data_IF_449194940657
#
_entry.id   IF_449194940657
#
_cell.length_a   1.000
_cell.length_b   1.000
_cell.length_c   1.000
_cell.angle_alpha   90.00
_cell.angle_beta   90.00
_cell.angle_gamma   90.00
#
_symmetry.space_group_name_H-M   'P 1'
#
loop_
_entity.id
_entity.type
_entity.pdbx_description
1 polymer ?
#
# COMPACT_ATOMS: atom_id res chain seq x y z
N UNK A 1 -11.72 15.25 -36.05
CA UNK A 1 -11.14 14.88 -34.79
C UNK A 1 -11.82 14.80 -33.55
N UNK A 2 -11.87 13.81 -33.17
CA UNK A 2 -12.19 13.71 -31.16
C UNK A 2 -11.01 13.98 -30.73
N UNK A 3 -11.79 15.00 -30.06
CA UNK A 3 -11.26 15.56 -28.83
C UNK A 3 -10.41 14.35 -27.88
N UNK A 4 -9.07 14.31 -28.36
CA UNK A 4 -8.33 13.22 -27.05
C UNK A 4 -8.29 14.24 -26.36
N UNK A 5 -9.23 13.36 -24.83
CA UNK A 5 -8.79 13.78 -23.76
C UNK A 5 -7.61 13.33 -23.04
N UNK A 6 -6.70 14.12 -22.57
CA UNK A 6 -5.74 13.86 -21.91
C UNK A 6 -5.74 13.17 -20.61
N UNK A 7 -4.78 12.40 -20.60
CA UNK A 7 -5.00 11.16 -19.09
C UNK A 7 -4.49 11.79 -18.22
N UNK A 8 -4.96 11.86 -17.32
CA UNK A 8 -4.26 12.55 -15.87
C UNK A 8 -3.47 11.93 -15.43
N UNK A 9 -3.02 13.19 -15.07
CA UNK A 9 -1.31 12.34 -14.88
C UNK A 9 -0.84 11.85 -13.37
N UNK A 10 0.01 10.54 -13.11
CA UNK A 10 -0.20 9.82 -12.35
C UNK A 10 0.24 10.90 -10.88
N UNK A 11 0.08 9.74 -9.36
CA UNK A 11 0.33 11.09 -8.06
C UNK A 11 1.56 10.77 -7.72
N UNK A 12 2.22 11.72 -7.51
CA UNK A 12 3.56 11.50 -6.61
C UNK A 12 2.86 11.06 -5.57
N UNK A 13 3.57 10.35 -4.91
CA UNK A 13 4.21 10.15 -3.52
C UNK A 13 5.26 9.99 -2.96
N UNK A 14 5.74 10.77 -1.78
CA UNK A 14 7.06 10.81 -1.43
C UNK A 14 6.45 9.54 -0.38
N UNK A 15 6.93 8.11 -0.19
CA UNK A 15 7.32 7.85 0.77
C UNK A 15 8.40 8.60 2.11
N UNK A 16 7.78 8.46 2.65
CA UNK A 16 8.46 8.85 4.07
C UNK A 16 7.91 8.89 5.50
N UNK A 17 9.01 8.92 6.82
CA UNK A 17 8.80 8.68 8.62
C UNK A 17 10.06 8.22 8.61
N UNK A 18 10.58 8.81 9.65
CA UNK A 18 12.21 9.05 10.05
C UNK A 18 11.57 9.35 11.58
N UNK A 19 12.93 8.99 12.80
CA UNK A 19 13.18 9.53 14.14
C UNK A 19 11.55 9.67 15.01
N UNK A 20 10.82 10.67 14.88
CA UNK A 20 9.75 10.55 15.88
C UNK A 20 8.18 11.12 15.10
N UNK A 21 7.33 10.73 15.84
CA UNK A 21 5.71 11.07 14.81
C UNK A 21 5.74 12.60 14.38
N UNK A 22 6.30 13.47 15.64
CA UNK A 22 6.89 15.09 15.24
C UNK A 22 7.52 15.59 14.22
N UNK A 23 8.42 15.29 14.01
CA UNK A 23 9.61 14.84 13.28
C UNK A 23 9.26 14.86 11.39
N UNK A 24 8.11 13.30 11.53
CA UNK A 24 7.52 12.71 10.59
C UNK A 24 6.73 13.92 9.61
N UNK A 25 5.51 14.29 10.79
CA UNK A 25 4.41 15.37 10.62
C UNK A 25 5.33 16.95 9.82
N UNK A 26 6.07 17.72 10.79
CA UNK A 26 6.86 18.53 9.77
C UNK A 26 7.50 18.63 8.94
N UNK A 27 7.79 17.11 8.25
CA UNK A 27 8.51 16.68 6.89
C UNK A 27 7.23 16.88 6.06
N UNK A 28 6.05 16.16 6.62
CA UNK A 28 5.26 15.73 6.19
C UNK A 28 4.14 17.27 5.40
N UNK A 29 4.19 18.08 6.59
CA UNK A 29 3.98 19.99 6.21
C UNK A 29 4.96 20.41 5.08
N UNK A 30 6.03 20.15 5.67
CA UNK A 30 6.91 20.79 4.54
C UNK A 30 6.74 20.04 3.34
N UNK A 31 6.85 19.03 2.45
CA UNK A 31 6.20 18.30 1.64
C UNK A 31 4.78 18.75 0.86
N UNK A 32 3.81 18.99 1.74
CA UNK A 32 2.31 19.13 1.85
C UNK A 32 2.55 20.89 0.65
N UNK A 33 3.56 21.73 1.75
CA UNK A 33 3.51 22.97 1.05
C UNK A 33 4.63 22.79 -0.11
N UNK A 34 5.36 22.22 -0.97
CA UNK A 34 5.96 22.57 -1.79
C UNK A 34 5.14 21.70 -3.32
N UNK A 35 3.59 21.25 -3.00
CA UNK A 35 3.05 20.50 -3.73
C UNK A 35 3.05 19.28 -3.83
N UNK A 36 2.98 18.37 -2.65
CA UNK A 36 2.68 17.20 -2.23
C UNK A 36 1.43 16.83 -2.29
N UNK A 37 0.41 15.78 -3.07
CA UNK A 37 -1.09 15.82 -2.83
C UNK A 37 -1.41 14.68 -2.62
N UNK A 38 -0.29 13.74 -2.13
CA UNK A 38 -0.99 12.46 -1.28
C UNK A 38 0.02 12.08 -0.04
N UNK A 39 -0.08 11.63 0.84
CA UNK A 39 0.57 11.40 1.93
C UNK A 39 1.30 9.26 2.13
N UNK A 40 2.31 9.26 1.88
CA UNK A 40 2.99 7.98 2.32
C UNK A 40 3.55 7.41 3.40
N UNK A 41 2.93 6.68 4.36
CA UNK A 41 3.55 7.14 5.71
C UNK A 41 5.07 5.44 6.08
N UNK A 42 6.17 5.80 6.10
CA UNK A 42 6.48 4.45 6.66
C UNK A 42 6.66 4.64 8.01
N UNK A 43 6.36 3.28 8.30
CA UNK A 43 6.59 2.75 10.01
C UNK A 43 8.02 2.33 10.33
N UNK A 44 8.67 2.56 11.72
CA UNK A 44 9.72 1.67 12.01
C UNK A 44 9.24 0.23 12.42
N UNK A 45 10.79 -0.69 12.71
CA UNK A 45 10.70 -2.30 12.75
C UNK A 45 9.92 -2.31 13.76
N UNK A 46 9.64 -1.85 14.96
CA UNK A 46 8.77 -2.10 15.77
C UNK A 46 7.50 -2.31 15.58
N UNK A 47 6.55 -1.03 15.01
CA UNK A 47 5.89 -1.22 14.55
C UNK A 47 4.63 -1.87 13.72
N UNK A 48 5.95 -2.39 12.73
CA UNK A 48 5.33 -3.36 11.56
C UNK A 48 5.46 -4.82 12.52
N UNK A 49 5.81 -4.87 13.41
CA UNK A 49 6.19 -6.38 14.02
C UNK A 49 5.21 -6.37 15.51
N UNK A 50 4.26 -5.39 15.69
CA UNK A 50 3.70 -5.36 16.65
C UNK A 50 4.19 -4.91 18.28
N UNK A 51 5.55 -4.76 18.46
CA UNK A 51 5.94 -4.52 19.79
C UNK A 51 5.64 -2.85 19.55
N UNK A 52 6.12 -2.25 21.38
CA UNK A 52 5.90 -1.31 21.88
C UNK A 52 6.87 -0.48 21.11
N UNK A 53 7.15 0.97 21.86
CA UNK A 53 8.72 1.44 22.08
C UNK A 53 9.40 0.87 22.70
N UNK A 54 9.00 0.49 23.78
CA UNK A 54 9.70 0.16 25.41
C UNK A 54 9.74 -1.11 25.51
N UNK A 55 9.44 -2.18 24.66
CA UNK A 55 9.69 -3.60 24.44
C UNK A 55 10.96 -4.10 23.95
N UNK A 56 11.28 -5.22 24.71
CA UNK A 56 13.09 -5.36 24.81
C UNK A 56 13.54 -5.53 23.31
N UNK A 57 12.73 -6.27 22.43
CA UNK A 57 12.74 -6.46 21.16
C UNK A 57 13.10 -5.12 20.21
N UNK A 58 12.64 -3.79 20.40
CA UNK A 58 12.35 -2.63 20.29
C UNK A 58 14.03 -1.93 20.01
N UNK A 59 14.72 -2.30 20.95
CA UNK A 59 15.87 -1.68 20.94
C UNK A 59 16.98 -2.01 20.22
N UNK A 60 16.87 -0.49 19.75
CA UNK A 60 17.87 -0.10 18.51
C UNK A 60 17.31 -0.46 16.83
N UNK A 61 16.11 -0.09 17.14
CA UNK A 61 15.15 -0.23 15.99
C UNK A 61 13.58 1.36 15.91
N UNK A 62 13.52 1.24 16.76
CA UNK A 62 12.55 2.88 16.83
C UNK A 62 13.41 3.68 16.61
N UNK A 63 12.00 4.15 15.53
CA UNK A 63 12.52 5.65 14.55
C UNK A 63 13.55 5.08 13.73
N UNK A 64 14.36 4.10 13.34
CA UNK A 64 15.41 3.97 12.69
C UNK A 64 15.23 3.75 11.44
N UNK A 65 14.02 3.21 10.66
CA UNK A 65 13.78 2.96 9.29
C UNK A 65 12.37 3.41 9.34
N UNK A 66 11.81 4.43 9.83
CA UNK A 66 10.12 4.78 9.77
C UNK A 66 9.70 5.29 11.18
N UNK A 67 8.27 6.27 11.45
CA UNK A 67 7.98 6.50 12.48
C UNK A 67 7.37 5.69 13.06
N UNK A 68 7.76 5.70 14.37
CA UNK A 68 7.27 4.96 15.76
C UNK A 68 5.89 5.56 16.38
N UNK A 69 4.61 4.18 15.76
CA UNK A 69 3.55 4.79 16.68
C UNK A 69 3.10 3.29 17.55
N UNK A 70 3.15 3.81 18.75
CA UNK A 70 2.69 2.75 19.76
C UNK A 70 1.16 2.55 20.29
N UNK A 71 0.52 4.08 19.88
CA UNK A 71 -0.53 4.54 21.07
C UNK A 71 -0.99 5.89 19.96
N UNK A 72 -2.62 6.02 20.05
CA UNK A 72 -2.97 6.91 19.63
C UNK A 72 -2.56 8.66 19.94
N UNK A 73 -1.97 8.64 20.94
CA UNK A 73 -1.18 10.05 21.25
C UNK A 73 0.18 10.26 20.12
N UNK A 74 0.74 9.27 19.61
CA UNK A 74 1.97 9.05 18.34
C UNK A 74 0.96 8.99 16.84
N UNK A 75 -0.16 8.74 16.95
CA UNK A 75 -1.24 9.00 15.66
C UNK A 75 -1.57 10.24 15.49
N UNK A 76 -2.16 11.27 16.71
CA UNK A 76 -2.25 12.35 16.99
C UNK A 76 -0.79 12.98 16.26
N UNK A 77 0.29 13.07 17.08
CA UNK A 77 1.13 13.71 16.66
C UNK A 77 1.93 14.18 15.13
N UNK A 78 1.50 12.55 14.57
CA UNK A 78 1.58 12.59 13.38
C UNK A 78 1.00 13.58 12.39
N UNK A 79 -0.24 13.42 12.53
CA UNK A 79 -1.35 13.98 11.81
C UNK A 79 -1.79 15.27 12.21
N UNK A 80 -0.69 16.34 13.32
CA UNK A 80 -1.33 17.34 13.68
C UNK A 80 -1.40 18.56 12.53
N UNK A 81 -1.98 19.33 12.49
CA UNK A 81 -2.45 20.49 11.57
C UNK A 81 -2.78 19.75 10.15
N UNK A 82 -2.65 18.69 9.81
CA UNK A 82 -3.38 17.33 8.73
C UNK A 82 -4.62 17.37 8.22
N UNK A 83 -5.62 17.88 7.62
CA UNK A 83 -6.75 17.64 7.71
C UNK A 83 -7.07 16.33 6.79
N UNK A 84 -7.11 15.21 7.67
CA UNK A 84 -7.30 14.01 7.05
C UNK A 84 -8.30 13.46 6.15
N UNK A 85 -9.56 13.86 6.30
CA UNK A 85 -10.75 14.11 5.35
C UNK A 85 -10.28 14.49 3.63
N UNK A 86 -9.04 15.31 3.80
CA UNK A 86 -9.16 15.97 2.33
C UNK A 86 -8.01 15.12 1.78
N UNK A 87 -7.18 14.31 2.72
CA UNK A 87 -6.05 13.65 2.21
C UNK A 87 -5.77 12.56 1.23
N UNK A 88 -5.16 12.24 0.69
CA UNK A 88 -4.94 10.64 0.58
C UNK A 88 -3.84 9.95 0.98
N UNK A 89 -3.87 9.43 2.29
CA UNK A 89 -2.69 8.61 3.12
C UNK A 89 -2.55 7.55 2.24
N UNK A 90 -1.46 6.80 2.19
CA UNK A 90 -1.22 5.76 2.13
C UNK A 90 -0.33 4.87 2.99
N UNK A 91 -0.45 3.83 4.18
CA UNK A 91 0.12 3.32 4.81
C UNK A 91 0.97 2.18 4.84
N UNK A 92 2.19 2.14 4.44
CA UNK A 92 2.83 0.59 3.84
C UNK A 92 2.89 -0.02 5.27
N UNK A 93 1.78 -0.53 5.83
CA UNK A 93 1.90 -1.72 7.10
C UNK A 93 1.15 -2.67 6.61
N UNK A 94 1.33 -3.69 7.36
CA UNK A 94 1.02 -5.05 6.81
C UNK A 94 0.33 -5.79 8.47
N UNK A 95 1.21 -6.55 8.64
CA UNK A 95 0.58 -7.45 10.55
C UNK A 95 0.36 -6.69 11.46
N UNK A 96 0.21 -5.25 10.90
CA UNK A 96 -0.44 -4.49 12.66
C UNK A 96 -1.68 -3.10 11.58
N UNK A 97 -1.45 -3.08 10.29
CA UNK A 97 -2.87 -3.10 9.84
C UNK A 97 -3.89 -2.54 9.75
N UNK A 98 -4.70 -3.52 10.76
CA UNK A 98 -5.93 -3.54 11.45
C UNK A 98 -5.58 -1.82 12.75
N UNK A 99 -5.05 -2.35 13.49
CA UNK A 99 -4.26 -1.36 14.33
C UNK A 99 -4.19 0.24 14.25
N UNK A 100 -3.26 0.18 13.02
CA UNK A 100 -2.84 1.37 13.01
C UNK A 100 -3.88 1.74 11.88
N UNK A 101 -4.80 0.98 11.16
CA UNK A 101 -5.78 1.69 10.15
C UNK A 101 -6.80 2.46 11.43
N UNK A 102 -7.10 1.74 12.68
CA UNK A 102 -8.25 2.05 13.64
C UNK A 102 -7.55 3.40 14.34
N UNK A 103 -6.20 3.77 14.59
CA UNK A 103 -5.46 4.29 15.32
C UNK A 103 -6.16 5.97 14.33
N UNK A 104 -5.62 5.49 12.68
CA UNK A 104 -6.01 6.08 11.83
C UNK A 104 -7.59 7.03 11.84
N UNK A 105 -8.55 6.24 11.57
CA UNK A 105 -9.59 6.66 11.99
C UNK A 105 -10.17 7.60 13.04
N UNK A 106 -9.56 7.04 14.33
CA UNK A 106 -10.15 7.70 15.28
C UNK A 106 -9.55 9.04 15.80
N UNK A 107 -8.18 9.03 15.09
CA UNK A 107 -7.40 10.79 15.05
C UNK A 107 -8.57 11.61 13.84
N UNK A 108 -8.90 11.19 12.87
CA UNK A 108 -9.93 11.50 11.86
C UNK A 108 -11.13 12.16 12.68
N UNK A 109 -11.61 10.68 13.34
CA UNK A 109 -12.99 11.84 13.84
C UNK A 109 -12.75 12.52 14.85
N UNK A 110 -11.34 12.48 15.78
CA UNK A 110 -11.33 14.04 16.38
C UNK A 110 -11.07 15.02 16.15
N UNK A 111 -10.77 15.27 14.92
CA UNK A 111 -10.73 16.58 13.69
C UNK A 111 -12.21 16.52 13.03
N UNK A 112 -13.25 15.83 13.60
CA UNK A 112 -14.34 15.85 12.95
C UNK A 112 -14.92 15.45 11.67
N UNK A 113 -14.02 14.75 11.30
CA UNK A 113 -13.97 13.86 9.23
C UNK A 113 -15.23 13.41 9.60
N UNK A 114 -15.92 13.41 8.27
CA UNK A 114 -16.46 11.93 8.32
C UNK A 114 -15.83 10.80 7.59
N UNK A 115 -15.41 9.85 8.50
CA UNK A 115 -15.19 8.30 8.28
C UNK A 115 -15.35 8.13 6.91
N UNK A 116 -16.22 8.44 6.37
CA UNK A 116 -16.82 7.18 5.14
C UNK A 116 -16.52 8.15 3.45
N UNK A 117 -16.02 9.54 3.78
CA UNK A 117 -15.20 10.59 2.52
C UNK A 117 -13.20 10.02 2.70
N UNK A 118 -12.61 9.31 3.95
CA UNK A 118 -11.30 9.14 4.22
C UNK A 118 -10.94 8.53 2.70
N UNK A 119 -9.87 9.01 2.40
CA UNK A 119 -9.09 8.27 1.13
C UNK A 119 -7.76 7.71 1.46
N UNK A 120 -7.89 7.06 1.37
CA UNK A 120 -6.10 6.11 1.59
C UNK A 120 -6.17 4.55 1.25
N UNK A 121 -5.11 4.29 1.81
CA UNK A 121 -4.05 2.69 1.16
C UNK A 121 -4.19 2.29 2.24
N UNK A 122 -4.14 0.82 2.98
CA UNK A 122 -3.09 -0.07 3.62
C UNK A 122 -2.43 -0.93 2.55
N UNK A 123 -1.14 -1.40 2.84
CA UNK A 123 -0.59 -2.17 2.45
C UNK A 123 -1.58 -3.75 2.26
N UNK A 124 -1.62 -4.14 3.39
CA UNK A 124 -2.15 -4.99 4.14
C UNK A 124 -2.12 -6.50 3.73
N UNK A 125 -0.55 -6.74 2.97
CA UNK A 125 -0.67 -7.97 2.10
C UNK A 125 0.64 -8.93 3.23
N UNK A 126 -0.04 -9.36 3.71
CA UNK A 126 0.51 -10.81 4.87
C UNK A 126 1.20 -11.42 3.89
N UNK A 127 0.48 -12.15 2.96
CA UNK A 127 1.47 -13.16 2.04
C UNK A 127 2.83 -12.93 1.04
N UNK A 128 2.79 -11.47 0.77
CA UNK A 128 4.47 -11.35 0.44
C UNK A 128 5.38 -11.04 1.88
N UNK A 129 4.63 -11.01 2.70
CA UNK A 129 6.03 -11.41 4.62
C UNK A 129 6.26 -12.21 4.26
N UNK A 130 5.60 -13.27 4.20
CA UNK A 130 6.49 -14.55 3.92
C UNK A 130 7.05 -15.41 3.40
N UNK A 131 7.12 -14.56 2.29
CA UNK A 131 8.16 -14.93 0.80
C UNK A 131 9.45 -14.04 0.75
N UNK A 132 9.07 -12.62 1.39
CA UNK A 132 10.44 -11.81 0.94
C UNK A 132 10.48 -10.65 2.11
N UNK A 133 9.56 -9.94 2.77
CA UNK A 133 9.78 -8.89 3.67
C UNK A 133 10.10 -9.20 5.43
N UNK A 134 9.36 -10.55 6.05
CA UNK A 134 10.04 -11.22 7.25
C UNK A 134 9.01 -10.21 8.35
N UNK A 135 7.78 -9.26 8.02
CA UNK A 135 7.17 -8.26 9.19
C UNK A 135 5.66 -9.44 9.33
N UNK A 136 5.53 -10.47 8.87
CA UNK A 136 4.43 -11.53 9.43
C UNK A 136 4.34 -11.19 11.58
N UNK A 137 3.23 -11.74 11.86
CA UNK A 137 3.28 -12.07 13.26
C UNK A 137 2.50 -13.34 13.26
N UNK A 138 1.39 -13.35 12.53
CA UNK A 138 0.21 -14.49 12.82
C UNK A 138 1.04 -15.74 11.96
N UNK A 139 0.25 -16.74 11.96
CA UNK A 139 0.76 -17.83 11.02
C UNK A 139 -0.27 -17.45 9.71
N UNK A 140 -0.03 -18.29 8.80
CA UNK A 140 -0.72 -17.88 7.76
C UNK A 140 -2.13 -18.24 7.13
N UNK A 141 -2.88 -18.83 7.96
CA UNK A 141 -4.16 -18.61 8.06
C UNK A 141 -5.17 -17.47 8.63
N UNK A 142 -4.52 -16.94 10.01
CA UNK A 142 -5.33 -15.87 10.84
C UNK A 142 -4.58 -14.85 10.19
N UNK A 143 -3.54 -14.79 9.68
CA UNK A 143 -2.88 -13.83 8.62
C UNK A 143 -3.80 -13.12 7.48
N UNK A 144 -4.45 -14.58 6.47
CA UNK A 144 -5.28 -14.02 5.65
C UNK A 144 -6.94 -13.95 6.08
N UNK A 145 -7.09 -14.23 7.41
CA UNK A 145 -8.41 -13.87 7.97
C UNK A 145 -8.43 -12.19 8.30
N UNK A 146 -7.19 -11.97 8.83
CA UNK A 146 -7.29 -10.74 9.37
C UNK A 146 -7.43 -9.69 7.97
N UNK A 147 -6.23 -10.29 6.36
CA UNK A 147 -6.52 -9.52 5.49
C UNK A 147 -8.11 -9.19 4.99
N UNK A 148 -8.65 -9.79 4.76
CA UNK A 148 -10.10 -10.15 4.85
C UNK A 148 -10.82 -9.12 5.66
N UNK A 149 -10.73 -9.66 7.34
CA UNK A 149 -11.18 -8.62 7.88
C UNK A 149 -11.40 -7.11 7.91
N UNK A 150 -10.56 -6.50 7.43
CA UNK A 150 -9.70 -4.99 7.21
C UNK A 150 -10.65 -4.99 5.93
N UNK A 151 -10.22 -5.45 5.02
CA UNK A 151 -11.03 -5.50 3.33
C UNK A 151 -12.67 -5.44 3.53
N UNK A 152 -13.45 -6.14 4.46
CA UNK A 152 -14.78 -6.04 5.07
C UNK A 152 -15.27 -4.54 5.60
N UNK A 153 -14.44 -4.56 6.42
CA UNK A 153 -14.44 -3.50 7.46
C UNK A 153 -14.82 -2.17 6.38
N UNK A 154 -13.74 -1.99 5.57
CA UNK A 154 -13.72 -0.49 4.95
C UNK A 154 -14.32 -0.43 3.80
N UNK A 155 -14.68 -1.73 3.21
CA UNK A 155 -16.17 -2.21 2.16
C UNK A 155 -17.29 -1.32 2.93
N UNK A 156 -17.32 -1.63 4.44
CA UNK A 156 -18.59 -1.30 4.89
C UNK A 156 -18.71 0.17 5.37
N UNK A 157 -17.29 0.66 5.96
CA UNK A 157 -17.25 1.82 6.99
C UNK A 157 -16.86 3.07 6.18
N UNK A 158 -15.50 2.69 5.59
CA UNK A 158 -14.68 3.19 4.93
C UNK A 158 -14.55 2.90 3.42
N UNK A 159 -15.78 3.36 2.46
CA UNK A 159 -15.85 2.69 1.09
C UNK A 159 -15.00 3.33 -0.10
N UNK A 160 -14.42 4.68 0.44
CA UNK A 160 -13.11 4.98 -0.24
C UNK A 160 -11.41 4.45 -0.04
N UNK A 161 -11.72 3.83 1.05
CA UNK A 161 -10.67 3.32 1.31
C UNK A 161 -10.04 2.40 1.08
N UNK A 162 -8.76 2.25 -0.25
CA UNK A 162 -8.17 0.52 -0.47
C UNK A 162 -7.58 0.06 0.18
N UNK A 163 -8.46 -1.61 0.78
CA UNK A 163 -7.98 -1.71 1.89
C UNK A 163 -7.14 -2.83 1.91
N UNK A 164 -6.55 -2.99 0.16
CA UNK A 164 -5.18 -4.08 0.07
C UNK A 164 -4.64 -3.42 -0.59
N UNK A 165 -3.11 -3.60 -0.86
CA UNK A 165 -2.78 -3.17 -1.78
C UNK A 165 -1.39 -4.32 -2.30
N UNK A 166 -1.65 -5.25 -3.07
CA UNK A 166 -1.00 -6.18 -3.74
C UNK A 166 0.29 -5.66 -3.84
N UNK A 167 1.59 -5.96 -2.91
CA UNK A 167 2.69 -5.92 -3.02
C UNK A 167 4.06 -6.52 -3.36
N UNK A 168 3.85 -6.45 -5.08
CA UNK A 168 5.00 -7.72 -6.22
C UNK A 168 6.17 -6.86 -5.51
N UNK A 169 6.36 -5.49 -5.35
CA UNK A 169 7.70 -4.51 -5.61
C UNK A 169 9.14 -5.65 -4.19
N UNK A 170 8.56 -5.96 -3.04
CA UNK A 170 9.29 -6.89 -2.17
C UNK A 170 9.70 -8.15 -3.12
N UNK A 171 8.78 -8.91 -3.78
CA UNK A 171 9.47 -9.71 -4.36
C UNK A 171 10.65 -10.33 -5.02
N UNK A 172 10.43 -8.89 -6.12
CA UNK A 172 11.42 -8.21 -6.82
C UNK A 172 12.83 -8.00 -6.39
N UNK A 173 12.93 -7.36 -4.84
CA UNK A 173 13.71 -6.81 -4.23
C UNK A 173 14.16 -8.45 -3.64
N UNK A 174 13.43 -9.19 -3.38
CA UNK A 174 13.71 -10.54 -3.09
C UNK A 174 14.65 -11.09 -3.73
N UNK A 175 14.86 -10.96 -5.00
CA UNK A 175 15.21 -11.65 -6.71
C UNK A 175 14.28 -12.27 -7.52
N UNK A 176 13.19 -12.49 -7.11
CA UNK A 176 12.18 -13.01 -7.99
C UNK A 176 12.28 -11.87 -9.97
N UNK A 177 12.31 -13.26 -10.24
CA UNK A 177 12.49 -12.77 -11.63
C UNK A 177 11.07 -11.87 -12.04
N UNK A 178 10.92 -11.15 -13.02
CA UNK A 178 9.37 -10.40 -13.74
C UNK A 178 8.46 -11.36 -13.81
N UNK A 179 8.72 -12.38 -14.47
CA UNK A 179 7.56 -13.78 -14.98
C UNK A 179 7.29 -14.04 -13.00
N UNK A 180 7.80 -14.01 -12.03
CA UNK A 180 7.87 -14.57 -10.62
C UNK A 180 6.98 -13.41 -10.01
N UNK A 181 7.38 -12.17 -10.11
CA UNK A 181 6.78 -11.40 -9.43
C UNK A 181 5.15 -10.63 -9.51
N UNK A 182 5.19 -11.28 -11.45
CA UNK A 182 4.08 -11.14 -12.01
C UNK A 182 2.68 -12.30 -11.66
N UNK A 183 3.27 -13.65 -11.72
CA UNK A 183 2.63 -14.65 -11.36
C UNK A 183 2.05 -14.75 -10.10
N UNK A 184 3.07 -13.86 -9.10
CA UNK A 184 2.64 -14.06 -7.46
C UNK A 184 1.76 -13.18 -6.88
N UNK A 185 1.93 -12.32 -7.47
CA UNK A 185 1.16 -11.05 -7.79
C UNK A 185 -0.12 -11.42 -7.92
N UNK A 186 -0.47 -11.95 -8.78
CA UNK A 186 -2.20 -12.53 -9.28
C UNK A 186 -2.05 -13.68 -8.59
N UNK A 187 -1.83 -14.63 -8.01
CA UNK A 187 -2.13 -15.78 -7.45
C UNK A 187 -2.62 -15.18 -5.94
N UNK A 188 -1.63 -13.95 -5.34
CA UNK A 188 -1.77 -13.58 -3.78
C UNK A 188 -3.14 -12.75 -3.72
N UNK A 189 -3.60 -11.74 -5.26
CA UNK A 189 -4.68 -11.45 -5.21
C UNK A 189 -6.10 -12.79 -5.31
N UNK A 190 -5.77 -13.00 -5.91
CA UNK A 190 -6.84 -14.13 -6.02
C UNK A 190 -7.03 -15.18 -4.63
N UNK A 191 -6.05 -15.15 -4.13
CA UNK A 191 -6.35 -16.13 -2.55
C UNK A 191 -7.33 -15.21 -2.48
N UNK A 192 -6.65 -13.77 -1.69
CA UNK A 192 -7.36 -12.93 -0.87
C UNK A 192 -8.71 -12.72 -1.83
N UNK A 193 -9.18 -12.78 -2.58
CA UNK A 193 -10.78 -12.29 -3.58
C UNK A 193 -11.61 -13.67 -3.39
N UNK A 194 -10.88 -14.59 -3.37
CA UNK A 194 -11.21 -15.70 -2.79
C UNK A 194 -11.41 -16.27 -1.39
N UNK A 195 -10.77 -15.68 -0.73
CA UNK A 195 -11.29 -15.18 0.98
C UNK A 195 -12.19 -14.50 1.44
N UNK A 196 -12.27 -13.31 0.58
CA UNK A 196 -13.20 -12.53 0.86
C UNK A 196 -14.56 -12.58 0.16
N UNK A 197 -15.02 -13.42 -1.48
CA UNK A 197 -15.97 -13.84 -1.96
C UNK A 197 -17.35 -14.42 -1.43
N UNK A 198 -17.06 -15.19 0.11
CA UNK A 198 -18.45 -15.74 0.89
C UNK A 198 -18.44 -14.72 2.25
N UNK A 199 -17.86 -13.27 2.11
CA UNK A 199 -18.05 -12.45 2.92
C UNK A 199 -18.88 -11.30 3.09
N UNK A 200 -19.16 -10.71 1.72
CA UNK A 200 -19.53 -9.75 1.17
C UNK A 200 -20.90 -10.21 0.08
N UNK A 201 -22.26 -9.46 0.63
CA UNK A 201 -23.06 -9.82 -1.08
C UNK A 201 -22.36 -9.65 -2.39
N UNK A 202 -22.87 -11.16 -2.92
CA UNK A 202 -23.03 -11.14 -4.30
C UNK A 202 -22.35 -10.10 -5.44
N UNK A 203 -24.12 -8.51 -5.32
CA UNK A 203 -23.62 -7.75 -5.78
C UNK A 203 -22.65 -7.07 -5.50
N UNK A 204 -22.33 -6.74 -4.75
CA UNK A 204 -21.21 -5.77 -4.20
C UNK A 204 -19.62 -6.37 -4.17
N UNK A 205 -19.73 -7.90 -4.74
CA UNK A 205 -17.82 -7.93 -4.89
C UNK A 205 -17.60 -7.17 -5.77
N UNK A 206 -18.22 -7.19 -7.34
CA UNK A 206 -17.50 -6.43 -8.52
C UNK A 206 -16.70 -5.07 -7.74
N UNK A 207 -17.55 -4.20 -7.11
CA UNK A 207 -17.14 -3.29 -6.07
C UNK A 207 -15.94 -3.56 -5.23
N UNK A 208 -16.34 -4.27 -4.40
CA UNK A 208 -14.75 -5.17 -3.73
C UNK A 208 -13.32 -5.30 -4.87
N UNK A 209 -13.81 -6.37 -5.50
CA UNK A 209 -12.51 -6.00 -6.69
C UNK A 209 -12.04 -5.14 -7.31
N UNK A 210 -12.78 -4.18 -7.48
CA UNK A 210 -12.20 -2.78 -7.92
C UNK A 210 -11.73 -2.09 -6.96
N UNK A 211 -11.44 -2.70 -5.87
CA UNK A 211 -11.19 -1.72 -4.70
C UNK A 211 -9.28 -2.15 -4.26
N UNK A 212 -9.32 -3.57 -4.95
CA UNK A 212 -8.02 -3.87 -4.85
C UNK A 212 -6.65 -3.21 -5.86
N UNK A 213 -5.99 -2.93 -5.05
CA UNK A 213 -4.66 -2.18 -5.86
C UNK A 213 -3.55 -3.20 -5.65
N UNK A 214 -2.06 -2.44 -6.66
CA UNK A 214 -1.09 -3.06 -6.96
C UNK A 214 -0.19 -2.71 -6.29
N UNK A 215 1.45 -2.96 -5.94
CA UNK A 215 2.35 -2.46 -5.40
C UNK A 215 3.20 -3.01 -6.25
N UNK A 216 3.74 -2.84 -7.76
CA UNK A 216 5.28 -3.15 -8.27
C UNK A 216 6.16 -2.65 -8.15
N UNK A 217 7.17 -3.34 -8.74
CA UNK A 217 8.51 -3.19 -8.64
C UNK A 217 9.19 -2.21 -10.35
N UNK A 218 9.89 -1.54 -10.41
CA UNK A 218 10.56 -1.10 -12.05
C UNK A 218 11.99 -1.15 -11.90
N UNK A 219 12.27 -1.78 -12.41
CA UNK A 219 13.84 -2.37 -12.99
C UNK A 219 14.04 -1.57 -13.88
N UNK A 220 15.85 -1.53 -14.26
CA UNK A 220 16.21 -0.97 -14.93
C UNK A 220 15.81 -1.54 -16.92
N UNK A 221 15.39 -2.59 -16.81
CA UNK A 221 15.02 -3.68 -17.68
C UNK A 221 14.26 -2.60 -18.82
N UNK A 222 13.92 -2.25 -19.28
CA UNK A 222 12.75 -0.88 -19.56
C UNK A 222 11.89 -2.10 -20.36
N UNK A 223 12.43 -2.45 -21.20
CA UNK A 223 11.63 -3.66 -22.24
C UNK A 223 10.56 -3.92 -21.09
N UNK A 224 11.24 -5.47 -20.55
CA UNK A 224 11.09 -6.23 -20.21
C UNK A 224 10.02 -5.58 -18.92
N UNK A 225 10.30 -4.36 -18.28
CA UNK A 225 9.12 -4.29 -17.12
C UNK A 225 8.02 -3.49 -18.22
N UNK A 226 8.25 -3.10 -19.23
CA UNK A 226 7.06 -2.65 -19.71
C UNK A 226 6.12 -3.70 -20.32
N UNK A 227 6.53 -4.61 -20.88
CA UNK A 227 5.93 -5.97 -20.91
C UNK A 227 5.21 -6.67 -19.76
N UNK A 228 6.11 -6.40 -18.80
CA UNK A 228 5.65 -6.79 -17.19
C UNK A 228 4.25 -6.32 -17.64
N UNK A 229 3.90 -4.88 -16.93
CA UNK A 229 3.07 -3.87 -16.82
C UNK A 229 1.95 -4.30 -17.72
N UNK A 230 2.21 -4.08 -18.74
CA UNK A 230 1.33 -4.65 -20.13
C UNK A 230 0.57 -6.20 -19.59
N UNK A 231 1.36 -7.12 -19.30
CA UNK A 231 1.04 -8.30 -19.14
C UNK A 231 0.27 -8.64 -17.69
N UNK A 232 0.41 -7.70 -17.15
CA UNK A 232 -0.56 -7.63 -14.99
C UNK A 232 -1.99 -7.16 -16.05
N UNK A 233 -2.34 -6.20 -16.48
CA UNK A 233 -3.59 -5.39 -16.99
C UNK A 233 -4.25 -6.19 -18.12
N UNK A 234 -3.72 -7.11 -18.98
CA UNK A 234 -4.43 -8.38 -19.87
C UNK A 234 -4.60 -8.96 -18.51
N UNK A 235 -3.58 -10.01 -18.30
CA UNK A 235 -3.91 -11.21 -17.25
C UNK A 235 -4.47 -10.76 -16.11
N UNK A 236 -5.02 -9.58 -15.58
CA UNK A 236 -5.61 -9.13 -14.23
C UNK A 236 -7.31 -8.99 -14.57
N UNK A 237 -7.63 -8.33 -16.10
CA UNK A 237 -8.91 -8.68 -16.80
C UNK A 237 -9.44 -9.82 -16.75
N UNK A 238 -8.52 -10.38 -17.40
CA UNK A 238 -9.13 -12.05 -17.62
C UNK A 238 -9.47 -12.85 -16.60
N UNK A 239 -8.35 -12.78 -15.34
CA UNK A 239 -8.97 -13.19 -14.25
C UNK A 239 -9.94 -13.00 -13.47
N UNK A 240 -10.47 -11.52 -13.69
CA UNK A 240 -11.63 -10.67 -13.22
C UNK A 240 -12.84 -11.36 -14.20
N UNK A 241 -12.49 -10.99 -15.29
CA UNK A 241 -13.66 -11.59 -16.48
C UNK A 241 -14.23 -13.06 -16.04
N UNK A 242 -13.28 -13.98 -16.09
CA UNK A 242 -13.28 -15.54 -16.34
C UNK A 242 -13.51 -15.96 -15.07
N UNK A 243 -12.62 -15.73 -14.23
CA UNK A 243 -12.51 -16.51 -12.52
C UNK A 243 -13.98 -16.50 -11.96
N UNK A 244 -14.01 -14.84 -11.92
CA UNK A 244 -14.55 -14.03 -10.61
C UNK A 244 -16.42 -13.50 -12.01
N UNK A 245 -16.82 -13.28 -12.72
CA UNK A 245 -17.49 -13.23 -13.60
C UNK A 245 -18.09 -11.62 -13.45
N UNK A 246 -16.82 -10.84 -13.39
CA UNK A 246 -16.87 -9.26 -13.38
C UNK A 246 -17.15 -8.51 -14.40
N UNK A 247 -18.17 -8.32 -14.62
CA UNK A 247 -18.81 -7.92 -15.74
C UNK A 247 -18.05 -6.27 -16.70
N UNK A 248 -18.67 -5.24 -15.24
CA UNK A 248 -17.86 -3.85 -15.35
C UNK A 248 -16.60 -3.60 -15.34
N UNK A 249 -16.07 -3.64 -16.66
CA UNK A 249 -14.66 -3.02 -17.28
C UNK A 249 -13.97 -2.01 -16.21
N UNK A 250 -14.58 -1.25 -15.69
CA UNK A 250 -14.04 -0.53 -14.48
C UNK A 250 -14.04 -0.81 -13.23
N UNK A 251 -14.40 -1.95 -12.96
CA UNK A 251 -13.92 -2.82 -11.94
C UNK A 251 -13.00 -3.98 -11.96
N UNK A 252 -12.30 -3.93 -13.22
CA UNK A 252 -11.43 -4.46 -13.67
C UNK A 252 -10.55 -4.48 -13.82
N UNK A 253 -10.25 -2.99 -14.09
CA UNK A 253 -8.96 -2.09 -13.99
C UNK A 253 -7.22 -2.47 -12.97
N UNK A 254 -6.62 -2.78 -13.73
CA UNK A 254 -5.22 -2.53 -12.86
C UNK A 254 -4.77 -1.49 -12.50
N UNK A 255 -5.42 -1.04 -11.58
CA UNK A 255 -4.57 0.10 -10.67
C UNK A 255 -3.59 0.03 -9.85
N UNK A 256 -2.67 0.60 -10.00
CA UNK A 256 -0.75 0.42 -9.42
C UNK A 256 -0.46 1.13 -9.12
N UNK A 257 0.54 1.54 -7.93
CA UNK A 257 1.55 2.24 -7.79
C UNK A 257 2.69 1.77 -8.24
N UNK A 258 3.96 2.59 -8.52
CA UNK A 258 5.05 1.62 -8.99
C UNK A 258 6.09 2.38 -7.99
N UNK A 259 7.38 1.65 -7.33
CA UNK A 259 8.62 2.43 -7.23
C UNK A 259 9.79 1.67 -7.99
N UNK A 260 10.57 2.62 -7.89
CA UNK A 260 12.33 2.28 -9.06
C UNK A 260 12.74 1.05 -7.92
N UNK A 261 12.91 0.20 -8.49
CA UNK A 261 13.85 -0.95 -8.18
C UNK A 261 14.90 -0.36 -7.12
N UNK A 262 15.61 -0.77 -6.08
CA UNK A 262 16.31 -0.47 -4.83
C UNK A 262 17.91 -0.87 -5.30
N UNK A 263 17.79 -2.27 -5.72
CA UNK A 263 18.66 -2.89 -5.82
C UNK A 263 19.63 -2.74 -6.74
N UNK A 264 19.14 -1.91 -7.37
CA UNK A 264 19.70 -1.58 -9.27
C UNK A 264 20.83 -0.31 -9.00
N UNK A 265 20.50 0.25 -7.65
CA UNK A 265 21.11 1.39 -7.31
C UNK A 265 22.38 1.03 -6.72
N UNK A 266 23.52 1.92 -6.83
CA UNK A 266 24.53 2.13 -6.38
C UNK A 266 25.62 2.96 -5.12
N UNK A 267 25.97 2.51 -4.52
CA UNK A 267 27.17 3.03 -3.47
C UNK A 267 27.80 4.04 -3.99
N UNK A 268 28.58 3.13 -5.27
CA UNK A 268 29.80 3.30 -5.66
C UNK A 268 28.94 4.68 -7.08
N UNK A 269 29.58 5.84 -7.37
CA UNK A 269 29.30 6.80 -7.94
C UNK A 269 27.81 6.64 -7.86
N UNK A 270 27.12 7.51 -6.82
CA UNK A 270 25.76 7.24 -6.58
C UNK A 270 25.03 8.90 -7.29
N UNK A 271 25.87 9.09 -8.35
CA UNK A 271 25.60 10.04 -9.10
C UNK A 271 24.52 9.41 -10.31
N UNK A 272 24.99 8.38 -10.40
CA UNK A 272 24.62 7.93 -11.65
C UNK A 272 23.27 6.81 -11.35
N UNK A 273 22.79 7.18 -9.92
CA UNK A 273 21.30 6.58 -9.83
C UNK A 273 20.71 7.59 -9.88
N UNK A 274 20.63 8.83 -10.52
CA UNK A 274 19.71 9.18 -10.92
C UNK A 274 19.00 9.19 -12.19
N UNK A 275 20.17 9.08 -13.01
CA UNK A 275 19.64 8.53 -14.13
C UNK A 275 18.99 6.77 -14.56
N UNK A 276 19.58 5.93 -13.49
CA UNK A 276 18.85 4.53 -13.19
C UNK A 276 17.47 5.21 -12.69
N UNK A 277 17.11 6.10 -11.97
CA UNK A 277 15.81 6.45 -11.52
C UNK A 277 15.10 6.60 -12.71
N UNK A 278 15.37 7.27 -13.45
CA UNK A 278 14.79 8.10 -14.79
C UNK A 278 14.37 7.27 -15.67
N UNK A 279 15.35 6.19 -15.59
CA UNK A 279 14.88 5.08 -16.58
C UNK A 279 13.75 4.07 -16.35
#
# INVERSE_FOLDING_TARGET
MSEQTKDRPWLIRTYAGHSTASASNALYRSNLAKGQTGLSVAFDLPTQTGYDSDHVLSRGEVGKVGVPVSHLGDMRALFDQIPLEQMNTSMTINATAPWLLSLYIAVAEEQGADVSKLQGTVQNDLIKEYLSRGTYICPPAPSLKMIADVAEYCYTNVPKWNPMNVCSYHLQEAGATPEQELAFALATATAVLDQLRPRVDEKDFPTLVGRISFFVNAGIRFVTEMCKMRAFVDLWDEICAERYGVEEAKYRRFRYGVQVNSLGLTEQQPENNVYRILI
#
